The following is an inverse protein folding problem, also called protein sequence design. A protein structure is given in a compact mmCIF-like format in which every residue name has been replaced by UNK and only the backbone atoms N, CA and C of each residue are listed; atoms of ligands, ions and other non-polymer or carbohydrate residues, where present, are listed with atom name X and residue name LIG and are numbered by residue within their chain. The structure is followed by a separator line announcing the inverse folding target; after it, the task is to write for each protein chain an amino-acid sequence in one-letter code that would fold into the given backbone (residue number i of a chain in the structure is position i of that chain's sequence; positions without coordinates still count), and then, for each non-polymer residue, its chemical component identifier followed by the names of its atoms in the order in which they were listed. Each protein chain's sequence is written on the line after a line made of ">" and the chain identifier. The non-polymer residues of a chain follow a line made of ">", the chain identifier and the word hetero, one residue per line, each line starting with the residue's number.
data_IF_294814630224
#
_entry.id   IF_294814630224
#
_cell.length_a   1.000
_cell.length_b   1.000
_cell.length_c   1.000
_cell.angle_alpha   90.00
_cell.angle_beta   90.00
_cell.angle_gamma   90.00
#
_symmetry.space_group_name_H-M   'P 1'
#
loop_
_entity.id
_entity.type
_entity.pdbx_description
1 polymer ?
#
# COMPACT_ATOMS: atom_id res chain seq x y z
N UNK A 1 34.45 42.74 5.02
CA UNK A 1 33.46 42.06 4.19
C UNK A 1 32.31 43.56 4.70
N UNK A 2 31.67 43.85 3.88
CA UNK A 2 30.83 44.95 3.81
C UNK A 2 29.06 43.98 3.82
N UNK A 3 28.32 45.20 4.49
CA UNK A 3 26.70 44.34 4.68
C UNK A 3 26.31 44.19 3.44
N UNK A 4 26.75 44.84 2.34
CA UNK A 4 25.86 44.22 1.21
C UNK A 4 26.42 42.42 0.56
N UNK A 5 27.49 42.56 0.91
CA UNK A 5 28.00 41.04 0.14
C UNK A 5 27.20 39.91 1.32
N UNK A 6 26.85 40.33 2.87
CA UNK A 6 26.38 39.76 3.39
C UNK A 6 25.20 39.10 3.18
N UNK A 7 24.33 40.44 2.49
CA UNK A 7 23.24 40.70 2.04
C UNK A 7 22.61 39.50 0.91
N UNK A 8 23.94 40.08 0.22
CA UNK A 8 23.89 39.20 -1.48
C UNK A 8 23.75 37.95 -0.89
N UNK A 9 24.22 37.17 -0.03
CA UNK A 9 24.86 35.99 -0.25
C UNK A 9 23.51 35.14 0.61
N UNK A 10 22.89 36.17 1.65
CA UNK A 10 21.53 35.87 2.19
C UNK A 10 20.63 35.30 1.00
N UNK A 11 20.83 36.80 0.03
CA UNK A 11 19.38 36.42 -0.81
C UNK A 11 19.69 34.96 -2.08
N UNK A 12 20.85 34.94 -1.88
CA UNK A 12 21.39 33.77 -3.18
C UNK A 12 21.13 32.12 -2.35
N UNK A 13 21.11 32.15 -1.16
CA UNK A 13 20.69 31.15 -0.03
C UNK A 13 19.53 30.54 0.06
N UNK A 14 18.82 31.90 0.08
CA UNK A 14 17.47 31.88 0.53
C UNK A 14 16.55 31.38 -1.05
N UNK A 15 16.89 32.05 -2.00
CA UNK A 15 16.45 31.31 -3.11
C UNK A 15 16.76 30.42 -3.33
N UNK A 16 18.06 29.73 -3.49
CA UNK A 16 18.64 28.00 -3.45
C UNK A 16 17.56 27.34 -2.15
N UNK A 17 17.33 27.47 -1.00
CA UNK A 17 16.09 27.07 -0.70
C UNK A 17 14.94 27.04 -0.85
N UNK A 18 14.52 27.91 -1.36
CA UNK A 18 13.15 28.19 -1.78
C UNK A 18 12.72 27.36 -3.52
N UNK A 19 13.44 27.38 -4.49
CA UNK A 19 13.71 26.67 -5.17
C UNK A 19 13.97 24.82 -5.30
N UNK A 20 14.78 24.54 -4.29
CA UNK A 20 15.47 23.16 -3.92
C UNK A 20 13.67 22.40 -3.83
N UNK A 21 12.72 22.84 -3.06
CA UNK A 21 11.90 21.76 -2.55
C UNK A 21 10.39 22.08 -4.05
N UNK A 22 10.62 22.78 -4.92
CA UNK A 22 10.15 22.77 -6.34
C UNK A 22 10.52 22.16 -7.56
N UNK A 23 11.60 21.44 -6.80
CA UNK A 23 12.39 20.73 -7.75
C UNK A 23 12.40 18.75 -7.61
N UNK A 24 12.54 19.38 -5.93
CA UNK A 24 12.56 17.69 -4.90
C UNK A 24 11.62 17.25 -4.95
N UNK A 25 10.14 17.43 -4.60
CA UNK A 25 9.24 17.37 -4.20
C UNK A 25 8.22 16.48 -4.97
N UNK A 26 8.17 17.26 -6.39
CA UNK A 26 7.42 16.56 -7.49
C UNK A 26 8.22 14.98 -8.05
N UNK A 27 9.17 15.14 -7.45
CA UNK A 27 10.30 13.28 -8.08
C UNK A 27 9.92 12.40 -6.93
N UNK A 28 10.04 12.72 -5.83
CA UNK A 28 9.22 12.20 -4.54
C UNK A 28 7.76 11.76 -4.68
N UNK A 29 7.24 12.49 -4.69
CA UNK A 29 5.73 12.36 -4.65
C UNK A 29 5.50 11.90 -6.31
N UNK A 30 6.30 11.40 -7.05
CA UNK A 30 6.01 10.73 -8.57
C UNK A 30 6.28 9.19 -8.20
N UNK A 31 7.55 8.95 -7.51
CA UNK A 31 8.20 7.96 -6.89
C UNK A 31 7.16 7.20 -6.25
N UNK A 32 6.60 7.47 -5.19
CA UNK A 32 5.66 7.25 -4.40
C UNK A 32 4.41 6.55 -4.86
N UNK A 33 4.26 7.64 -6.02
CA UNK A 33 2.70 6.94 -6.90
C UNK A 33 2.83 6.08 -7.34
N UNK A 34 3.99 5.95 -8.00
CA UNK A 34 4.66 4.61 -9.06
C UNK A 34 4.49 3.30 -8.08
N UNK A 35 4.81 3.29 -7.17
CA UNK A 35 5.26 2.33 -5.81
C UNK A 35 3.54 1.60 -5.47
N UNK A 36 2.90 2.90 -5.32
CA UNK A 36 1.54 2.40 -5.21
C UNK A 36 0.71 2.04 -6.41
N UNK A 37 0.84 2.57 -7.00
CA UNK A 37 0.68 1.38 -8.08
C UNK A 37 1.10 0.03 -8.21
N UNK A 38 2.28 -0.15 -8.53
CA UNK A 38 3.00 -1.19 -8.47
C UNK A 38 1.73 -2.39 -7.06
N UNK A 39 2.04 -2.04 -6.29
CA UNK A 39 1.25 -2.52 -5.21
C UNK A 39 0.15 -3.05 -5.38
N UNK A 40 -0.61 -2.05 -5.72
CA UNK A 40 -2.28 -2.23 -6.39
C UNK A 40 -2.74 -3.16 -7.45
N UNK A 41 -1.14 -2.86 -8.73
CA UNK A 41 -1.62 -4.15 -9.47
C UNK A 41 -1.16 -5.15 -8.77
N UNK A 42 -0.37 -5.14 -7.98
CA UNK A 42 -0.33 -6.52 -7.59
C UNK A 42 -1.41 -7.27 -6.61
N UNK A 43 -2.36 -6.44 -5.74
CA UNK A 43 -3.08 -7.20 -5.25
C UNK A 43 -4.57 -7.28 -6.51
N UNK A 44 -4.42 -6.52 -7.46
CA UNK A 44 -5.19 -6.58 -8.35
C UNK A 44 -4.88 -8.26 -9.08
N UNK A 45 -3.51 -8.39 -9.96
CA UNK A 45 -2.95 -9.82 -10.18
C UNK A 45 -3.58 -11.23 -9.45
N UNK A 46 -2.98 -10.78 -8.03
CA UNK A 46 -3.32 -11.74 -7.24
C UNK A 46 -5.24 -12.15 -6.63
N UNK A 47 -5.71 -11.36 -6.71
CA UNK A 47 -7.32 -11.14 -6.70
C UNK A 47 -7.55 -11.98 -7.69
N UNK A 48 -7.46 -11.58 -9.16
CA UNK A 48 -7.86 -12.33 -10.44
C UNK A 48 -7.11 -13.78 -10.27
N UNK A 49 -6.26 -14.07 -10.20
CA UNK A 49 -5.44 -15.76 -9.97
C UNK A 49 -6.05 -16.37 -8.91
N UNK A 50 -6.72 -15.86 -7.80
CA UNK A 50 -7.47 -16.02 -6.81
C UNK A 50 -9.64 -15.99 -7.19
N UNK A 51 -9.46 -15.53 -8.03
CA UNK A 51 -11.19 -15.61 -8.47
C UNK A 51 -11.97 -14.48 -7.00
N UNK A 52 -11.17 -13.67 -6.56
CA UNK A 52 -11.42 -12.76 -5.32
C UNK A 52 -11.58 -11.18 -5.80
N UNK A 53 -11.81 -10.54 -5.10
CA UNK A 53 -11.79 -9.16 -5.54
C UNK A 53 -10.72 -8.32 -4.09
N UNK A 54 -10.32 -7.18 -4.46
CA UNK A 54 -9.44 -6.25 -3.93
C UNK A 54 -10.28 -5.07 -3.18
N UNK A 55 -10.70 -5.83 -1.67
CA UNK A 55 -11.32 -4.56 -0.89
C UNK A 55 -10.38 -3.20 -0.34
N UNK A 56 -11.01 -2.13 -0.24
CA UNK A 56 -10.60 -1.15 -0.03
C UNK A 56 -11.39 -0.25 1.54
N UNK A 57 -10.95 -0.19 2.72
CA UNK A 57 -11.22 0.39 3.25
C UNK A 57 -10.42 1.66 4.00
N UNK A 58 -10.97 3.00 3.91
CA UNK A 58 -10.03 4.14 4.29
C UNK A 58 -8.79 4.24 3.52
N UNK A 59 -8.30 4.39 2.47
CA UNK A 59 -7.61 4.25 1.31
C UNK A 59 -6.73 2.85 2.14
N UNK A 60 -7.22 2.03 2.65
CA UNK A 60 -6.10 0.83 2.64
C UNK A 60 -6.63 -0.27 1.91
N UNK A 61 -6.08 -0.71 1.17
CA UNK A 61 -6.66 -1.92 0.07
C UNK A 61 -5.75 -3.18 0.59
N UNK A 62 -6.59 -4.35 0.52
CA UNK A 62 -6.57 -5.31 1.13
C UNK A 62 -6.86 -7.03 0.15
N UNK A 63 -6.49 -7.81 0.21
CA UNK A 63 -7.33 -8.64 -0.55
C UNK A 63 -7.36 -9.91 0.52
N UNK A 64 -8.21 -10.91 0.72
CA UNK A 64 -8.78 -12.18 1.45
C UNK A 64 -9.19 -13.16 0.68
N UNK A 65 -8.62 -14.33 0.67
CA UNK A 65 -8.06 -15.84 -0.11
C UNK A 65 -8.37 -16.77 0.94
N UNK A 66 -9.30 -17.39 0.61
CA UNK A 66 -9.50 -19.23 1.26
C UNK A 66 -8.68 -20.23 0.38
N UNK A 67 -7.98 -20.09 0.83
CA UNK A 67 -6.56 -21.31 0.09
C UNK A 67 -7.24 -22.56 1.04
N UNK A 68 -6.43 -24.01 0.54
CA UNK A 68 -6.56 -24.99 1.19
C UNK A 68 -6.19 -25.22 2.96
N UNK A 69 -5.86 -24.60 3.10
CA UNK A 69 -4.94 -24.89 4.52
C UNK A 69 -5.39 -23.15 5.37
N UNK A 70 -6.54 -22.56 5.11
CA UNK A 70 -7.03 -21.35 5.32
C UNK A 70 -7.10 -20.16 4.86
N UNK A 71 -6.84 -18.95 5.49
CA UNK A 71 -6.93 -17.45 5.00
C UNK A 71 -5.79 -17.30 4.99
N UNK A 72 -5.94 -16.55 3.70
CA UNK A 72 -4.73 -15.77 3.05
C UNK A 72 -4.85 -14.34 2.96
N UNK A 73 -4.21 -13.42 3.63
CA UNK A 73 -4.25 -12.36 4.10
C UNK A 73 -3.35 -11.17 3.19
N UNK A 74 -3.78 -10.28 1.69
CA UNK A 74 -2.67 -9.57 1.34
C UNK A 74 -2.90 -8.19 1.75
N UNK A 75 -1.95 -7.22 1.96
CA UNK A 75 -2.10 -6.16 2.72
C UNK A 75 -0.90 -5.14 1.36
N UNK A 76 -1.24 -4.20 0.80
CA UNK A 76 -0.54 -3.52 0.21
C UNK A 76 0.78 -4.52 -1.04
N UNK A 77 -0.06 -5.48 -1.31
CA UNK A 77 0.98 -6.31 -2.44
C UNK A 77 1.59 -7.85 -1.75
N UNK A 78 1.68 -7.07 -0.25
CA UNK A 78 2.45 -8.23 0.53
C UNK A 78 1.40 -9.39 1.25
N UNK A 79 2.07 -10.57 1.37
CA UNK A 79 1.35 -11.35 2.32
C UNK A 79 1.42 -10.82 3.58
N UNK A 80 0.60 -10.65 4.51
CA UNK A 80 0.42 -10.42 6.27
C UNK A 80 -0.26 -11.47 6.85
N UNK A 81 -0.23 -11.53 8.30
CA UNK A 81 -1.09 -11.95 8.95
C UNK A 81 -2.25 -11.45 9.23
N UNK A 82 -3.05 -12.57 9.43
CA UNK A 82 -4.43 -11.54 10.05
C UNK A 82 -4.52 -10.22 11.21
N UNK A 83 -3.68 -10.92 12.31
CA UNK A 83 -3.65 -9.79 13.14
C UNK A 83 -2.85 -8.66 12.45
N UNK A 84 -1.99 -8.87 11.98
CA UNK A 84 -0.96 -7.54 11.31
C UNK A 84 -2.07 -7.11 10.19
N UNK A 85 -3.26 -7.32 9.63
CA UNK A 85 -4.19 -6.86 8.58
C UNK A 85 -5.44 -6.52 9.65
N UNK A 86 -5.38 -6.76 10.71
CA UNK A 86 -6.63 -6.11 11.70
C UNK A 86 -6.35 -5.06 12.09
N UNK A 87 -4.93 -4.68 12.57
CA UNK A 87 -4.08 -3.74 13.27
C UNK A 87 -3.95 -2.99 12.21
N UNK A 88 -3.95 -2.78 10.93
CA UNK A 88 -4.21 -2.11 10.01
C UNK A 88 -5.67 -1.46 9.77
N UNK A 89 -6.51 -2.21 10.41
CA UNK A 89 -7.83 -1.76 9.64
C UNK A 89 -7.98 -1.43 10.80
N UNK A 90 -7.78 -1.29 12.20
CA UNK A 90 -8.02 -1.07 13.18
C UNK A 90 -9.06 -2.19 14.18
N UNK A 91 -8.52 -2.28 15.18
CA UNK A 91 -9.15 -3.06 16.08
C UNK A 91 -10.78 -3.21 16.12
N UNK A 92 -11.48 -1.95 16.30
CA UNK A 92 -13.10 -2.41 15.87
C UNK A 92 -13.00 -2.63 15.09
N UNK A 93 -12.41 -2.77 13.76
CA UNK A 93 -13.21 -3.52 12.23
C UNK A 93 -12.92 -5.36 12.20
N UNK A 94 -13.26 -5.50 13.16
CA UNK A 94 -13.04 -7.12 13.30
C UNK A 94 -14.01 -7.93 12.02
N UNK A 95 -15.34 -7.19 12.32
CA UNK A 95 -16.66 -7.56 11.51
C UNK A 95 -16.40 -7.31 10.20
N UNK A 96 -15.74 -6.55 9.82
CA UNK A 96 -14.98 -6.68 8.21
C UNK A 96 -14.08 -7.35 7.59
N UNK A 97 -13.51 -7.81 8.81
CA UNK A 97 -12.35 -8.89 8.13
C UNK A 97 -13.35 -10.12 8.17
N UNK A 98 -14.70 -10.40 8.95
CA UNK A 98 -15.05 -11.56 9.64
C UNK A 98 -16.23 -11.63 8.09
N UNK A 99 -16.23 -10.88 7.79
CA UNK A 99 -17.61 -10.49 6.79
C UNK A 99 -16.81 -11.08 5.38
N UNK A 100 -15.46 -10.26 5.38
CA UNK A 100 -14.53 -10.82 4.16
C UNK A 100 -14.61 -12.44 3.83
N UNK A 101 -14.27 -12.83 5.06
CA UNK A 101 -13.81 -14.48 5.37
C UNK A 101 -15.11 -15.24 5.30
N UNK A 102 -16.22 -14.81 5.39
CA UNK A 102 -17.18 -15.22 5.44
C UNK A 102 -17.85 -15.09 4.08
N UNK A 103 -17.85 -14.42 3.07
CA UNK A 103 -17.81 -14.25 1.67
C UNK A 103 -17.26 -14.90 0.93
N UNK A 104 -15.61 -15.77 0.96
CA UNK A 104 -14.80 -16.32 0.56
C UNK A 104 -14.46 -17.82 1.22
N UNK A 105 -15.56 -17.97 2.47
CA UNK A 105 -16.02 -19.32 2.60
C UNK A 105 -17.18 -19.83 1.53
N UNK A 106 -18.39 -18.90 1.30
CA UNK A 106 -19.13 -19.70 0.31
C UNK A 106 -18.90 -20.07 -1.13
N UNK A 107 -17.80 -19.06 -1.74
CA UNK A 107 -17.20 -18.76 -2.94
C UNK A 107 -16.40 -20.86 -3.20
N UNK A 108 -16.08 -20.95 -1.65
CA UNK A 108 -15.26 -22.38 -1.99
C UNK A 108 -13.70 -21.98 -1.86
N UNK A 109 -12.97 -22.93 -1.60
CA UNK A 109 -11.32 -22.87 -1.73
C UNK A 109 -11.21 -22.46 -3.23
N UNK A 110 -9.96 -21.81 -3.14
CA UNK A 110 -9.38 -21.58 -4.55
C UNK A 110 -8.49 -22.10 -4.75
N UNK A 111 -8.52 -23.20 -6.11
CA UNK A 111 -7.80 -24.51 -6.47
C UNK A 111 -6.43 -23.78 -6.36
N UNK A 112 -6.10 -22.63 -6.75
CA UNK A 112 -4.61 -22.16 -7.20
C UNK A 112 -3.74 -21.87 -5.94
N UNK A 113 -3.94 -22.21 -4.76
CA UNK A 113 -2.64 -22.08 -3.89
C UNK A 113 -1.96 -23.42 -3.70
N UNK A 114 -1.34 -23.93 -4.74
CA UNK A 114 -0.12 -24.53 -4.81
C UNK A 114 0.68 -23.97 -4.73
N UNK A 115 1.62 -23.82 -3.63
CA UNK A 115 3.04 -23.65 -3.49
C UNK A 115 3.98 -23.40 -4.18
N UNK A 116 3.76 -22.33 -5.30
CA UNK A 116 5.37 -22.29 -6.06
C UNK A 116 6.52 -21.82 -4.33
N UNK A 117 6.88 -22.06 -4.33
CA UNK A 117 8.02 -22.18 -3.64
C UNK A 117 9.08 -21.69 -4.71
N UNK A 118 9.79 -20.63 -4.31
CA UNK A 118 11.43 -20.56 -5.19
C UNK A 118 11.90 -19.51 -4.42
#
# INVERSE_FOLDING_TARGET
>A
MGTQTIVALLLAVTLVVALLPVWIIPSLSRRKAERQLDQLNELYRYARRHNTFVRNHNGLRYVVVLGSRGFHYLLEGHSVSRERLLRALGEDKEGLLLKAEGEESRHGPSPTFTTAAA
#
